data_IF_792729035101
#
_entry.id   IF_792729035101
#
_cell.length_a   1.000
_cell.length_b   1.000
_cell.length_c   1.000
_cell.angle_alpha   90.00
_cell.angle_beta   90.00
_cell.angle_gamma   90.00
#
_symmetry.space_group_name_H-M   'P 1'
#
loop_
_entity.id
_entity.type
_entity.pdbx_description
1 polymer ?
#
# COMPACT_ATOMS: atom_id res chain seq x y z
N UNK A 1 -74.27 72.97 -11.31
CA UNK A 1 -74.96 72.18 -11.89
C UNK A 1 -73.78 71.17 -12.57
N UNK A 2 -74.20 69.66 -13.14
CA UNK A 2 -73.99 69.17 -14.04
C UNK A 2 -71.95 68.80 -13.97
N UNK A 3 -71.71 67.21 -14.16
CA UNK A 3 -70.88 67.06 -13.94
C UNK A 3 -69.22 67.28 -14.80
N UNK A 4 -68.47 66.72 -14.73
CA UNK A 4 -66.79 66.20 -14.93
C UNK A 4 -66.66 65.08 -14.56
N UNK A 5 -66.52 63.92 -15.63
CA UNK A 5 -65.39 63.13 -15.41
C UNK A 5 -64.16 63.67 -16.93
N UNK A 6 -63.12 63.05 -17.14
CA UNK A 6 -62.67 61.37 -16.42
C UNK A 6 -61.32 61.68 -16.26
N UNK A 7 -61.00 60.52 -15.34
CA UNK A 7 -60.20 59.08 -15.88
C UNK A 7 -59.41 58.39 -14.85
N UNK A 8 -59.05 57.41 -15.29
CA UNK A 8 -58.45 55.92 -14.34
C UNK A 8 -57.04 55.96 -14.09
N UNK A 9 -56.32 55.77 -13.37
CA UNK A 9 -54.94 54.98 -13.46
C UNK A 9 -55.26 53.99 -12.79
N UNK A 10 -54.36 53.13 -13.34
CA UNK A 10 -54.42 51.30 -13.25
C UNK A 10 -53.44 51.29 -12.04
N UNK A 11 -54.24 50.18 -11.15
CA UNK A 11 -53.54 49.38 -10.67
C UNK A 11 -52.42 48.16 -11.23
N UNK A 12 -51.26 48.23 -10.97
CA UNK A 12 -50.50 47.02 -12.00
C UNK A 12 -50.58 45.61 -11.04
N UNK A 13 -50.88 44.60 -12.60
CA UNK A 13 -51.01 42.81 -11.96
C UNK A 13 -49.48 42.58 -11.70
N UNK A 14 -48.83 43.38 -11.07
CA UNK A 14 -47.36 42.31 -10.08
C UNK A 14 -47.64 41.51 -8.66
N UNK A 15 -48.43 42.51 -8.33
CA UNK A 15 -48.38 41.98 -6.52
C UNK A 15 -49.36 40.91 -6.37
N UNK A 16 -49.85 40.48 -7.25
CA UNK A 16 -50.40 39.22 -7.21
C UNK A 16 -49.75 38.00 -7.15
N UNK A 17 -48.59 38.24 -8.53
CA UNK A 17 -47.78 37.15 -8.38
C UNK A 17 -47.04 36.80 -7.99
N UNK A 18 -46.55 37.97 -7.09
CA UNK A 18 -45.73 37.52 -5.75
C UNK A 18 -45.91 37.11 -4.71
N UNK A 19 -47.06 37.11 -4.30
CA UNK A 19 -47.76 36.43 -2.87
C UNK A 19 -48.23 34.87 -3.58
N UNK A 20 -48.34 34.66 -4.72
CA UNK A 20 -48.47 33.06 -4.87
C UNK A 20 -47.09 32.13 -4.83
N UNK A 21 -46.30 32.81 -5.56
CA UNK A 21 -44.54 32.35 -5.66
C UNK A 21 -44.29 32.03 -4.04
N UNK A 22 -44.43 32.98 -3.00
CA UNK A 22 -43.93 32.85 -2.20
C UNK A 22 -45.15 31.94 -1.08
N UNK A 23 -46.04 31.86 -1.37
CA UNK A 23 -47.12 31.01 -0.70
C UNK A 23 -46.20 29.95 -1.11
N UNK A 24 -46.34 29.60 -2.72
CA UNK A 24 -45.86 27.93 -3.06
C UNK A 24 -44.59 27.44 -2.64
N UNK A 25 -43.57 28.82 -2.24
CA UNK A 25 -42.16 28.30 -1.79
C UNK A 25 -42.19 27.94 0.05
N UNK A 26 -43.08 28.61 0.63
CA UNK A 26 -43.59 28.75 2.06
C UNK A 26 -43.95 27.18 2.33
N UNK A 27 -44.76 26.12 1.21
CA UNK A 27 -45.44 24.86 1.40
C UNK A 27 -44.46 23.58 0.65
N UNK A 28 -44.19 24.12 0.04
CA UNK A 28 -43.10 22.93 -0.70
C UNK A 28 -41.74 22.55 0.08
N UNK A 29 -40.93 23.51 0.47
CA UNK A 29 -39.85 23.73 0.80
C UNK A 29 -39.80 22.87 2.18
N UNK A 30 -41.19 22.48 3.29
CA UNK A 30 -40.77 21.89 4.59
C UNK A 30 -41.62 20.67 4.32
N UNK A 31 -42.63 20.26 2.96
CA UNK A 31 -42.85 19.27 2.59
C UNK A 31 -41.50 18.13 2.00
N UNK A 32 -40.79 18.76 1.16
CA UNK A 32 -39.67 18.39 1.34
C UNK A 32 -38.17 17.54 2.23
N UNK A 33 -38.41 18.23 2.90
CA UNK A 33 -37.86 18.05 4.15
C UNK A 33 -38.39 16.93 5.15
N UNK A 34 -39.96 16.80 5.11
CA UNK A 34 -40.48 16.14 5.85
C UNK A 34 -40.63 14.75 5.25
N UNK A 35 -40.05 13.97 4.53
CA UNK A 35 -40.42 12.93 3.34
C UNK A 35 -38.94 11.97 3.34
N UNK A 36 -38.06 12.66 4.33
CA UNK A 36 -36.40 11.82 4.32
C UNK A 36 -35.87 11.89 5.98
N UNK A 37 -37.01 10.47 6.30
CA UNK A 37 -36.74 9.85 7.54
C UNK A 37 -37.25 8.44 7.50
N UNK A 38 -36.85 7.59 6.16
CA UNK A 38 -37.07 6.32 6.03
C UNK A 38 -35.92 5.48 5.42
N UNK A 39 -34.75 6.01 4.93
CA UNK A 39 -33.47 5.51 4.14
C UNK A 39 -32.06 5.39 4.76
N UNK A 40 -31.70 6.21 6.21
CA UNK A 40 -30.53 5.78 7.02
C UNK A 40 -30.55 5.22 8.06
N UNK A 41 -31.49 4.04 7.48
CA UNK A 41 -30.99 2.65 8.75
C UNK A 41 -30.02 1.64 8.29
N UNK A 42 -29.04 1.98 7.00
CA UNK A 42 -28.30 1.18 6.36
C UNK A 42 -27.02 1.95 6.47
N UNK A 43 -26.78 2.65 7.22
CA UNK A 43 -25.24 3.54 7.16
C UNK A 43 -24.60 3.36 8.71
N UNK A 44 -24.32 1.95 8.78
CA UNK A 44 -23.72 1.98 9.97
C UNK A 44 -22.36 0.81 9.75
N UNK A 45 -21.27 0.69 9.59
CA UNK A 45 -20.20 0.07 8.96
C UNK A 45 -19.96 0.07 7.72
N UNK A 46 -19.65 1.56 7.56
CA UNK A 46 -18.85 0.99 6.04
C UNK A 46 -17.02 2.25 5.94
N UNK A 47 -16.25 1.91 6.95
CA UNK A 47 -15.01 2.60 7.05
C UNK A 47 -14.85 2.18 5.21
N UNK A 48 -14.64 3.38 4.69
CA UNK A 48 -13.91 3.46 3.12
C UNK A 48 -12.51 2.35 3.53
N UNK A 49 -12.45 1.52 3.20
CA UNK A 49 -11.39 0.87 2.95
C UNK A 49 -10.41 1.19 1.71
N UNK A 50 -9.88 2.49 1.79
CA UNK A 50 -9.46 3.02 0.30
C UNK A 50 -8.07 1.83 0.06
N UNK A 51 -8.15 1.90 -1.63
CA UNK A 51 -7.30 0.42 -2.24
C UNK A 51 -6.06 1.48 -1.94
N UNK A 52 -5.35 0.69 -1.19
CA UNK A 52 -3.81 1.15 -1.10
C UNK A 52 -2.24 0.16 -1.81
N UNK A 53 -1.96 1.68 -2.16
CA UNK A 53 -0.60 1.32 -2.88
C UNK A 53 0.15 0.37 -1.83
N UNK A 54 0.63 -0.52 -1.95
CA UNK A 54 1.46 -1.41 -0.72
C UNK A 54 2.77 -1.52 -1.04
N UNK A 55 3.35 -0.91 -0.39
CA UNK A 55 5.29 -0.89 0.11
C UNK A 55 5.02 -2.47 -0.03
N UNK A 56 5.57 -3.37 -1.32
CA UNK A 56 6.61 -4.09 -1.69
C UNK A 56 7.60 -4.40 -1.84
N UNK A 57 8.48 -4.81 -1.03
CA UNK A 57 9.89 -4.89 -1.38
C UNK A 57 9.94 -5.68 -2.38
N UNK A 58 8.87 -6.47 -3.29
CA UNK A 58 9.61 -7.66 -4.16
C UNK A 58 10.00 -9.11 -3.79
N UNK A 59 9.82 -9.81 -4.79
CA UNK A 59 10.90 -11.16 -4.31
C UNK A 59 12.43 -11.00 -4.05
N UNK A 60 12.98 -11.63 -4.08
CA UNK A 60 14.75 -11.79 -4.63
C UNK A 60 15.20 -11.82 -5.74
N UNK A 61 15.67 -10.18 -6.66
CA UNK A 61 16.06 -9.87 -7.81
C UNK A 61 16.89 -11.39 -8.18
N UNK A 62 16.11 -12.16 -9.57
CA UNK A 62 17.16 -13.09 -9.86
C UNK A 62 17.12 -12.79 -11.51
N UNK A 63 18.18 -13.21 -12.41
CA UNK A 63 18.97 -12.78 -13.64
C UNK A 63 19.22 -14.22 -14.21
N UNK A 64 18.10 -14.51 -15.37
CA UNK A 64 18.50 -16.33 -15.82
C UNK A 64 19.75 -16.09 -16.64
N UNK A 65 20.09 -17.39 -17.36
CA UNK A 65 21.92 -16.63 -17.85
C UNK A 65 21.57 -16.51 -19.27
N UNK A 66 20.29 -16.38 -20.09
CA UNK A 66 19.23 -16.18 -21.19
C UNK A 66 18.33 -15.26 -21.07
N UNK A 67 18.15 -14.37 -19.70
CA UNK A 67 17.19 -13.17 -20.08
C UNK A 67 17.19 -12.40 -20.47
N UNK A 68 16.11 -12.02 -21.17
CA UNK A 68 16.17 -10.64 -22.26
C UNK A 68 14.85 -10.04 -21.19
N UNK A 69 14.51 -8.45 -21.57
CA UNK A 69 12.67 -8.29 -21.10
C UNK A 69 12.90 -6.72 -21.43
N UNK A 70 12.10 -6.60 -22.39
CA UNK A 70 11.49 -5.57 -22.95
C UNK A 70 12.81 -4.84 -23.81
N UNK A 71 13.76 -5.36 -24.58
CA UNK A 71 15.16 -5.15 -25.11
C UNK A 71 16.11 -5.02 -24.27
N UNK A 72 16.30 -5.39 -22.79
CA UNK A 72 17.42 -5.21 -22.48
C UNK A 72 17.80 -7.02 -21.80
N UNK A 73 19.13 -7.00 -22.04
CA UNK A 73 19.25 -8.17 -22.00
C UNK A 73 20.60 -8.21 -20.62
N UNK A 74 20.82 -9.33 -20.43
CA UNK A 74 21.45 -9.81 -18.95
C UNK A 74 22.24 -9.10 -18.26
N UNK A 75 23.39 -8.41 -18.90
CA UNK A 75 24.28 -7.21 -18.10
C UNK A 75 23.33 -6.61 -17.83
N UNK A 76 22.28 -5.62 -18.10
CA UNK A 76 21.53 -4.93 -17.89
C UNK A 76 20.59 -5.39 -16.70
N UNK A 77 20.07 -6.60 -16.71
CA UNK A 77 19.24 -6.81 -15.97
C UNK A 77 20.41 -7.08 -14.54
N UNK A 78 21.38 -7.20 -15.04
CA UNK A 78 22.23 -7.86 -13.34
C UNK A 78 22.23 -6.52 -12.53
N UNK A 79 22.56 -5.32 -13.45
CA UNK A 79 22.39 -4.13 -12.83
C UNK A 79 21.21 -3.38 -12.42
N UNK A 80 20.13 -3.80 -13.20
CA UNK A 80 18.49 -3.70 -12.96
C UNK A 80 18.66 -4.62 -11.26
N UNK A 81 18.89 -5.89 -11.53
CA UNK A 81 18.53 -6.68 -10.08
C UNK A 81 19.48 -5.89 -8.93
N UNK A 82 20.62 -5.65 -9.28
CA UNK A 82 21.66 -4.81 -7.95
C UNK A 82 20.69 -3.53 -7.54
N UNK A 83 19.90 -2.55 -8.48
CA UNK A 83 19.26 -1.89 -8.01
C UNK A 83 18.34 -1.83 -7.71
N UNK A 84 17.47 -2.69 -7.66
CA UNK A 84 16.42 -3.62 -6.43
C UNK A 84 16.76 -3.89 -5.46
N UNK A 85 18.29 -4.71 -5.25
CA UNK A 85 18.34 -5.27 -4.14
C UNK A 85 18.94 -4.27 -3.18
N UNK A 86 19.58 -3.06 -3.60
CA UNK A 86 19.97 -1.91 -2.86
C UNK A 86 18.68 -1.26 -2.55
N UNK A 87 17.61 -1.26 -2.84
CA UNK A 87 16.66 -0.62 -2.86
C UNK A 87 15.61 -1.33 -1.52
N UNK A 88 15.72 -2.82 -1.70
CA UNK A 88 15.31 -3.72 -0.76
C UNK A 88 16.26 -3.30 0.65
N UNK A 89 17.16 -3.45 0.46
CA UNK A 89 18.39 -3.19 1.71
C UNK A 89 18.20 -2.22 2.52
N UNK A 90 17.68 -0.95 1.77
CA UNK A 90 17.48 0.60 2.46
C UNK A 90 15.70 0.48 2.55
N UNK A 91 15.26 -0.64 2.41
CA UNK A 91 13.44 -0.37 2.97
C UNK A 91 12.73 0.20 1.78
N UNK A 92 13.25 0.46 0.76
CA UNK A 92 12.50 1.32 -0.48
C UNK A 92 11.57 0.20 -0.74
N UNK A 93 10.41 0.70 -1.19
CA UNK A 93 9.56 -0.05 -1.96
C UNK A 93 9.58 -0.20 -3.24
N UNK A 94 8.53 -1.28 -4.26
CA UNK A 94 8.32 -1.41 -5.99
C UNK A 94 8.50 -0.28 -6.14
N UNK A 95 7.75 0.75 -5.69
CA UNK A 95 7.18 2.05 -6.34
C UNK A 95 8.79 2.65 -6.45
N UNK A 96 9.54 3.20 -5.58
CA UNK A 96 10.62 3.72 -5.52
C UNK A 96 11.74 2.87 -5.79
N UNK A 97 11.72 1.37 -6.36
CA UNK A 97 12.45 0.83 -7.18
C UNK A 97 12.34 0.85 -8.56
N UNK A 98 11.05 0.97 -8.82
CA UNK A 98 10.68 1.09 -10.12
C UNK A 98 11.78 2.18 -10.63
N UNK A 99 10.93 3.70 -9.88
CA UNK A 99 11.55 5.00 -10.23
C UNK A 99 13.14 4.65 -10.19
N UNK A 100 13.89 4.06 -9.47
CA UNK A 100 14.77 4.17 -9.75
C UNK A 100 15.76 3.45 -10.92
N UNK A 101 15.02 1.98 -11.50
CA UNK A 101 15.26 1.43 -12.79
C UNK A 101 14.68 2.26 -13.51
N UNK A 102 13.55 2.77 -14.12
CA UNK A 102 13.43 3.69 -15.13
C UNK A 102 14.48 4.96 -15.00
N UNK A 103 15.30 5.81 -13.64
CA UNK A 103 15.99 6.06 -14.13
C UNK A 103 16.81 6.30 -14.42
N UNK A 104 17.57 4.48 -14.23
CA UNK A 104 18.77 4.16 -15.10
C UNK A 104 18.68 3.80 -16.20
N UNK A 105 17.09 3.20 -16.54
CA UNK A 105 17.23 3.32 -17.86
C UNK A 105 17.09 4.58 -18.75
N UNK A 106 16.83 5.69 -18.49
CA UNK A 106 16.92 7.15 -19.05
C UNK A 106 18.36 7.18 -19.10
N UNK A 107 19.25 7.27 -18.08
CA UNK A 107 20.22 7.88 -17.84
C UNK A 107 21.26 7.01 -19.05
N UNK A 108 21.02 5.88 -18.89
CA UNK A 108 22.31 4.90 -19.53
C UNK A 108 21.75 3.53 -20.05
N UNK A 109 20.57 3.28 -20.40
CA UNK A 109 19.69 2.07 -20.50
C UNK A 109 20.81 0.86 -19.93
N UNK A 110 20.39 1.38 -18.63
CA UNK A 110 20.93 0.23 -17.61
C UNK A 110 22.56 -0.64 -17.96
N UNK A 111 23.00 0.61 -17.96
CA UNK A 111 24.64 0.50 -18.38
C UNK A 111 25.73 1.18 -17.64
N UNK A 112 26.75 0.94 -16.73
CA UNK A 112 28.00 1.16 -15.93
C UNK A 112 29.08 2.08 -17.06
N UNK A 113 28.46 3.28 -17.88
CA UNK A 113 29.12 4.29 -18.19
C UNK A 113 30.24 4.84 -17.81
N UNK A 114 31.69 4.69 -18.31
CA UNK A 114 32.84 5.49 -17.55
C UNK A 114 32.82 6.78 -17.89
N UNK A 115 31.80 7.28 -18.77
CA UNK A 115 31.83 8.58 -19.59
C UNK A 115 30.41 8.93 -19.39
N UNK A 116 30.18 10.69 -19.53
CA UNK A 116 28.74 11.05 -19.70
C UNK A 116 28.63 11.54 -21.26
N UNK A 117 26.89 12.32 -21.34
CA UNK A 117 27.11 12.85 -22.64
C UNK A 117 27.06 14.16 -22.70
N UNK A 118 27.88 14.76 -22.08
CA UNK A 118 28.14 15.85 -21.94
C UNK A 118 30.03 15.81 -21.96
N UNK A 119 30.57 16.90 -23.17
CA UNK A 119 31.58 16.95 -23.47
C UNK A 119 32.81 17.11 -21.99
N UNK A 120 32.55 17.57 -21.14
CA UNK A 120 32.85 17.58 -20.07
C UNK A 120 33.33 16.13 -18.89
N UNK A 121 32.44 15.33 -19.64
CA UNK A 121 32.18 13.56 -18.81
C UNK A 121 32.33 13.45 -17.29
N UNK A 122 31.76 14.89 -17.17
CA UNK A 122 31.69 15.09 -15.48
C UNK A 122 30.57 14.06 -14.43
N UNK A 123 29.71 13.56 -15.76
CA UNK A 123 28.63 12.67 -15.03
C UNK A 123 29.21 11.32 -15.44
N UNK A 124 28.86 10.59 -14.54
CA UNK A 124 29.33 8.81 -15.54
C UNK A 124 28.52 7.82 -14.01
N UNK A 125 28.25 6.47 -14.77
CA UNK A 125 28.07 5.31 -14.04
C UNK A 125 26.34 5.21 -14.57
N UNK A 126 25.72 3.97 -14.11
CA UNK A 126 24.30 4.14 -14.47
C UNK A 126 23.33 5.28 -14.09
N UNK A 127 23.55 5.86 -13.15
CA UNK A 127 22.87 6.78 -13.49
C UNK A 127 23.09 8.59 -13.80
N UNK A 128 24.92 8.59 -14.04
CA UNK A 128 25.05 9.38 -14.83
C UNK A 128 25.06 10.55 -13.68
N UNK A 129 25.51 9.74 -12.30
CA UNK A 129 25.52 10.97 -11.43
C UNK A 129 26.97 11.70 -11.39
N UNK A 130 26.79 13.26 -11.08
CA UNK A 130 27.66 14.23 -11.21
C UNK A 130 28.57 14.06 -9.55
N UNK A 131 29.54 14.54 -9.30
CA UNK A 131 30.36 14.52 -8.25
C UNK A 131 29.39 14.79 -6.51
N UNK A 132 28.36 15.63 -6.93
CA UNK A 132 27.43 15.57 -5.86
C UNK A 132 27.19 14.24 -4.98
N UNK A 133 26.87 12.66 -5.95
CA UNK A 133 26.39 11.43 -5.40
C UNK A 133 27.35 10.73 -4.94
N UNK A 134 29.31 11.40 -4.87
CA UNK A 134 30.28 10.34 -4.30
C UNK A 134 31.29 10.62 -5.39
N UNK A 135 32.60 10.30 -4.78
CA UNK A 135 34.61 10.23 -5.29
C UNK A 135 33.49 8.98 -6.91
N UNK A 136 35.08 9.67 -7.82
CA UNK A 136 34.66 8.50 -9.38
C UNK A 136 34.50 7.02 -8.79
N UNK A 137 35.14 6.15 -7.91
CA UNK A 137 34.96 4.91 -7.95
C UNK A 137 33.64 4.74 -7.55
N UNK A 138 33.10 5.24 -6.32
CA UNK A 138 31.61 5.19 -5.62
C UNK A 138 30.52 5.21 -7.31
N UNK A 139 30.75 6.36 -7.65
CA UNK A 139 29.74 6.88 -9.10
C UNK A 139 29.70 5.44 -10.05
N UNK A 140 30.85 4.94 -9.80
CA UNK A 140 31.38 3.75 -10.97
C UNK A 140 30.74 1.97 -10.29
N UNK A 141 30.45 1.90 -9.18
CA UNK A 141 29.78 0.94 -8.61
C UNK A 141 28.41 1.18 -8.45
N UNK A 142 27.96 0.34 -9.09
CA UNK A 142 26.16 0.24 -9.21
C UNK A 142 25.26 0.69 -7.95
N UNK A 143 25.80 -0.44 -6.96
CA UNK A 143 25.36 -0.55 -5.94
C UNK A 143 25.52 1.08 -5.05
N UNK A 144 26.88 1.36 -5.29
CA UNK A 144 26.73 2.38 -4.03
C UNK A 144 26.33 3.63 -4.61
N UNK A 145 25.79 3.51 -6.36
CA UNK A 145 25.44 4.72 -6.90
C UNK A 145 23.80 4.59 -6.84
N UNK A 146 23.09 3.22 -6.73
CA UNK A 146 21.97 3.38 -6.35
C UNK A 146 21.56 3.36 -4.85
N UNK A 147 22.66 3.11 -3.61
CA UNK A 147 22.43 3.69 -2.79
C UNK A 147 22.30 5.43 -2.56
N UNK A 148 23.26 5.87 -2.78
CA UNK A 148 23.32 7.25 -3.43
C UNK A 148 22.03 7.88 -3.85
N UNK A 149 21.30 7.37 -4.98
CA UNK A 149 19.91 7.39 -5.59
C UNK A 149 18.95 8.06 -4.58
N UNK A 150 18.87 6.17 -4.07
CA UNK A 150 17.32 5.59 -2.99
C UNK A 150 17.79 7.28 -1.56
N UNK A 151 18.77 7.35 -1.05
CA UNK A 151 19.47 8.12 0.07
C UNK A 151 18.70 9.27 -0.52
N UNK A 152 18.82 10.66 -1.11
CA UNK A 152 18.41 11.69 -1.76
C UNK A 152 16.90 11.41 -2.10
N UNK A 153 16.42 10.22 -2.79
CA UNK A 153 14.90 10.20 -3.14
C UNK A 153 14.12 10.30 -1.40
N UNK A 154 14.86 9.78 -0.74
CA UNK A 154 13.84 9.21 0.94
C UNK A 154 14.04 10.92 1.39
N UNK A 155 14.63 11.70 1.12
CA UNK A 155 14.64 13.06 1.62
C UNK A 155 13.32 13.48 1.38
N UNK A 156 12.70 13.70 -0.13
CA UNK A 156 11.83 14.10 -0.78
C UNK A 156 10.19 13.94 0.03
N UNK A 157 9.52 14.90 0.90
CA UNK A 157 8.65 14.52 0.81
C UNK A 157 7.35 13.96 0.24
N UNK A 158 6.70 13.04 0.22
CA UNK A 158 5.64 12.39 -0.44
C UNK A 158 6.52 11.90 -1.35
N UNK A 159 7.47 11.72 -1.78
CA UNK A 159 7.82 10.35 -2.60
C UNK A 159 7.10 9.00 -3.25
N UNK A 160 6.51 8.83 -2.09
CA UNK A 160 5.53 7.57 -2.38
C UNK A 160 4.59 7.34 -3.08
N UNK A 161 3.96 8.48 -3.28
CA UNK A 161 2.52 9.27 -3.90
C UNK A 161 2.85 10.03 -4.98
N UNK A 162 4.53 10.32 -5.53
CA UNK A 162 4.64 11.08 -6.38
C UNK A 162 4.83 10.83 -8.15
N UNK A 163 4.33 11.09 -9.21
CA UNK A 163 4.65 11.19 -9.85
C UNK A 163 6.01 10.25 -10.55
N UNK A 164 6.27 9.24 -10.89
CA UNK A 164 7.93 8.89 -11.50
C UNK A 164 8.56 9.38 -11.64
N UNK A 165 7.84 10.21 -12.80
CA UNK A 165 9.01 11.05 -14.06
C UNK A 165 9.22 12.41 -12.89
N UNK A 166 8.62 12.89 -12.66
CA UNK A 166 8.86 13.77 -10.86
C UNK A 166 9.77 13.43 -10.05
N UNK A 167 9.39 12.50 -9.38
CA UNK A 167 10.25 12.19 -8.66
C UNK A 167 11.76 12.10 -8.68
N UNK A 168 12.08 11.06 -10.20
CA UNK A 168 13.36 10.66 -10.68
C UNK A 168 13.79 12.42 -11.05
N UNK A 169 13.25 13.44 -11.65
CA UNK A 169 13.67 14.91 -12.28
C UNK A 169 14.24 15.91 -10.64
N UNK A 170 13.41 15.51 -9.78
CA UNK A 170 13.62 15.93 -8.20
C UNK A 170 15.08 14.96 -7.49
N UNK A 171 15.05 13.94 -7.72
CA UNK A 171 16.53 13.57 -6.96
C UNK A 171 17.57 14.10 -8.40
N UNK A 172 17.78 13.94 -9.47
CA UNK A 172 18.48 14.04 -10.42
C UNK A 172 19.28 15.20 -10.79
N UNK A 173 17.91 16.27 -10.71
CA UNK A 173 17.91 17.55 -10.97
C UNK A 173 18.12 17.64 -12.73
N UNK A 174 17.47 16.95 -13.57
CA UNK A 174 17.58 17.36 -14.94
C UNK A 174 16.89 18.03 -15.43
N UNK A 175 16.80 18.55 -16.99
CA UNK A 175 16.57 19.81 -17.27
C UNK A 175 14.84 19.89 -17.63
N UNK A 176 14.40 18.22 -18.44
CA UNK A 176 12.97 17.87 -18.24
C UNK A 176 12.21 17.38 -17.29
N UNK A 177 11.38 17.53 -16.79
CA UNK A 177 10.59 16.68 -15.81
C UNK A 177 10.01 15.24 -16.26
N UNK A 178 9.75 15.68 -17.67
CA UNK A 178 8.84 13.82 -18.42
C UNK A 178 9.98 13.49 -19.05
N UNK A 179 11.44 13.81 -18.55
CA UNK A 179 12.45 12.64 -19.68
C UNK A 179 12.42 11.63 -19.40
N UNK A 180 12.21 10.99 -18.14
CA UNK A 180 12.15 9.73 -17.75
C UNK A 180 10.63 8.43 -18.30
N UNK A 181 9.83 9.48 -18.08
CA UNK A 181 7.99 9.23 -18.11
C UNK A 181 8.18 7.87 -19.36
N UNK A 182 8.96 7.80 -20.40
CA UNK A 182 8.76 6.95 -21.23
C UNK A 182 9.24 5.38 -20.93
N UNK A 183 10.01 5.75 -19.69
CA UNK A 183 10.89 4.25 -19.27
C UNK A 183 9.97 3.38 -18.22
N UNK A 184 8.92 4.57 -17.48
CA UNK A 184 8.04 3.69 -16.32
C UNK A 184 7.97 2.53 -16.35
N UNK A 185 7.18 2.40 -17.73
CA UNK A 185 6.34 0.45 -18.17
C UNK A 185 7.82 -0.25 -18.20
N UNK A 186 8.58 -0.07 -18.98
CA UNK A 186 9.73 -0.85 -18.95
C UNK A 186 10.76 -1.21 -17.70
N UNK A 187 10.47 0.01 -17.06
CA UNK A 187 11.03 -0.52 -15.99
C UNK A 187 10.21 -1.07 -14.67
N UNK A 188 8.96 -1.14 -15.14
CA UNK A 188 8.21 -2.32 -14.21
C UNK A 188 7.81 -3.35 -14.97
N UNK A 189 8.10 -3.71 -16.22
CA UNK A 189 8.44 -5.25 -16.43
C UNK A 189 9.40 -5.94 -16.34
N UNK A 190 10.51 -4.78 -16.21
CA UNK A 190 11.89 -6.04 -15.83
C UNK A 190 11.74 -6.26 -14.45
N UNK A 191 11.34 -5.25 -13.24
CA UNK A 191 11.22 -5.80 -12.00
C UNK A 191 10.05 -6.71 -11.69
N UNK A 192 8.96 -6.62 -12.64
CA UNK A 192 7.97 -8.25 -13.03
C UNK A 192 9.19 -9.44 -13.11
N UNK A 193 9.56 -9.14 -14.14
CA UNK A 193 10.35 -10.40 -14.45
C UNK A 193 11.53 -10.85 -14.09
N UNK A 194 12.15 -9.68 -13.26
CA UNK A 194 13.11 -9.97 -11.74
C UNK A 194 12.56 -10.57 -10.66
N UNK A 195 11.71 -10.40 -9.85
CA UNK A 195 10.97 -10.34 -8.73
C UNK A 195 10.04 -11.06 -8.64
N UNK A 196 9.15 -11.14 -9.72
CA UNK A 196 7.79 -12.15 -9.72
C UNK A 196 6.62 -11.25 -9.69
N UNK A 197 7.39 -10.28 -9.39
CA UNK A 197 6.14 -9.23 -8.89
C UNK A 197 6.12 -8.12 -9.79
N UNK A 198 4.63 -8.00 -10.19
CA UNK A 198 4.59 -6.42 -10.95
C UNK A 198 4.28 -5.54 -9.53
N UNK A 199 4.07 -3.99 -10.15
CA UNK A 199 3.42 -2.85 -9.36
C UNK A 199 1.90 -2.73 -9.43
N UNK A 200 1.45 -4.17 -10.40
CA UNK A 200 -0.32 -3.62 -10.08
C UNK A 200 -0.17 -4.83 -8.85
N UNK A 201 0.56 -6.26 -8.97
CA UNK A 201 0.61 -7.17 -7.71
C UNK A 201 0.39 -6.16 -6.31
N UNK A 202 1.58 -5.13 -6.30
CA UNK A 202 1.37 -4.12 -5.11
C UNK A 202 -0.11 -3.34 -4.44
N UNK A 203 -1.17 -3.60 -5.40
CA UNK A 203 -2.31 -3.33 -4.70
C UNK A 203 -3.02 -4.18 -4.00
N UNK A 204 -2.90 -3.40 -2.76
CA UNK A 204 -3.81 -4.26 -1.69
C UNK A 204 -5.16 -3.80 -1.83
N UNK A 205 -6.05 -4.65 -2.17
CA UNK A 205 -7.63 -4.69 -2.69
C UNK A 205 -8.19 -3.76 -1.43
N UNK A 206 -9.23 -2.96 -1.38
CA UNK A 206 -10.19 -2.38 -0.81
C UNK A 206 -11.27 -3.66 -0.48
N UNK A 207 -11.45 -4.53 -1.88
CA UNK A 207 -12.49 -5.18 -1.02
C UNK A 207 -11.64 -6.59 -0.36
N UNK A 208 -12.58 -7.01 0.44
CA UNK A 208 -12.30 -8.65 1.06
C UNK A 208 -12.29 -9.56 0.41
N UNK A 209 -13.39 -9.98 -0.66
CA UNK A 209 -12.97 -10.83 -1.42
C UNK A 209 -12.08 -10.77 -3.07
N UNK A 210 -11.52 -9.86 -3.06
CA UNK A 210 -10.13 -9.45 -3.97
C UNK A 210 -9.28 -9.81 -3.23
N UNK A 211 -9.28 -9.16 -2.16
CA UNK A 211 -7.94 -9.52 -1.31
C UNK A 211 -7.83 -11.10 -0.93
N UNK A 212 -8.33 -11.54 -0.62
CA UNK A 212 -8.73 -13.02 -0.27
C UNK A 212 -8.29 -14.04 -1.25
N UNK A 213 -8.88 -13.60 -2.97
CA UNK A 213 -8.32 -13.86 -3.96
C UNK A 213 -6.81 -13.90 -4.15
N UNK A 214 -6.29 -12.82 -3.91
CA UNK A 214 -4.42 -13.07 -4.07
C UNK A 214 -4.15 -13.72 -3.02
N UNK A 215 -4.62 -13.95 -1.62
CA UNK A 215 -4.34 -14.79 -1.11
C UNK A 215 -4.07 -15.80 -1.65
N UNK A 216 -5.44 -16.37 -1.99
CA UNK A 216 -5.52 -17.83 -2.48
C UNK A 216 -4.50 -18.38 -3.62
N UNK A 217 -4.45 -17.17 -4.17
CA UNK A 217 -3.47 -17.31 -5.75
C UNK A 217 -1.55 -17.91 -4.72
N UNK A 218 -1.74 -17.43 -3.38
CA UNK A 218 -0.47 -17.21 -2.53
C UNK A 218 -0.40 -18.31 -1.89
N UNK A 219 -1.46 -19.15 -1.81
CA UNK A 219 -1.63 -20.51 -1.22
C UNK A 219 -1.33 -21.63 -2.33
N UNK A 220 -1.74 -21.39 -3.43
CA UNK A 220 -1.42 -22.32 -4.52
C UNK A 220 -0.61 -22.26 -4.89
N UNK A 221 0.64 -21.14 -5.03
CA UNK A 221 1.86 -20.71 -4.80
C UNK A 221 3.15 -21.61 -4.10
N UNK A 222 2.27 -22.16 -2.59
CA UNK A 222 2.90 -22.61 -1.14
C UNK A 222 3.50 -21.23 -0.39
N UNK A 223 3.61 -20.29 -1.17
CA UNK A 223 3.77 -19.04 -0.61
C UNK A 223 3.11 -18.30 0.34
N UNK A 224 1.71 -18.97 0.97
CA UNK A 224 1.08 -18.56 2.35
C UNK A 224 0.69 -20.20 2.74
N UNK A 225 1.02 -20.16 3.55
CA UNK A 225 0.63 -21.55 4.35
C UNK A 225 0.07 -21.56 6.12
N UNK A 226 -1.26 -22.21 6.04
CA UNK A 226 -1.81 -22.29 7.45
C UNK A 226 -1.17 -23.45 8.18
N UNK A 227 -1.12 -23.36 9.47
CA UNK A 227 -0.52 -24.04 10.76
C UNK A 227 -2.03 -25.09 10.80
N UNK A 228 -3.01 -24.47 10.29
CA UNK A 228 -4.48 -25.48 10.43
C UNK A 228 -5.33 -25.19 9.38
N UNK A 229 -5.89 -26.28 8.47
CA UNK A 229 -6.77 -26.13 7.15
C UNK A 229 -7.86 -25.39 7.27
N UNK A 230 -8.36 -25.50 8.65
CA UNK A 230 -9.68 -24.54 8.82
C UNK A 230 -9.48 -23.07 8.69
N UNK A 231 -8.21 -22.70 9.14
CA UNK A 231 -7.90 -21.12 8.60
C UNK A 231 -7.71 -20.83 7.03
N UNK A 232 -7.07 -21.97 6.38
CA UNK A 232 -7.02 -21.94 5.00
C UNK A 232 -8.67 -21.80 4.59
N UNK A 233 -9.22 -22.37 4.60
CA UNK A 233 -10.63 -22.53 4.52
C UNK A 233 -11.08 -21.35 4.21
N UNK A 234 -10.98 -20.44 5.24
CA UNK A 234 -11.81 -19.42 5.67
C UNK A 234 -10.99 -18.14 4.70
N UNK A 235 -10.42 -18.35 4.41
CA UNK A 235 -10.01 -17.68 3.52
C UNK A 235 -9.85 -17.84 1.73
N UNK A 236 -10.21 -18.81 1.22
CA UNK A 236 -10.67 -19.76 0.30
C UNK A 236 -12.32 -19.27 0.20
N UNK A 237 -12.98 -19.56 1.50
CA UNK A 237 -14.42 -19.18 1.19
C UNK A 237 -14.49 -17.91 1.28
N UNK A 238 -13.61 -16.87 1.69
CA UNK A 238 -13.72 -15.38 1.49
C UNK A 238 -13.52 -15.20 -0.03
N UNK A 239 -12.39 -15.77 -0.60
CA UNK A 239 -12.40 -15.55 -2.06
C UNK A 239 -13.46 -16.00 -3.26
N UNK A 240 -14.34 -16.91 -2.68
CA UNK A 240 -15.10 -17.98 -3.63
C UNK A 240 -16.85 -17.20 -2.88
N UNK A 241 -16.85 -16.21 -2.03
CA UNK A 241 -18.09 -15.78 -1.55
C UNK A 241 -18.80 -16.39 -0.73
N UNK A 242 -18.61 -17.60 -0.59
CA UNK A 242 -19.30 -19.02 0.82
C UNK A 242 -19.12 -18.09 1.63
N UNK A 243 -18.36 -17.72 2.48
CA UNK A 243 -18.15 -17.44 3.70
C UNK A 243 -19.30 -16.78 5.06
N UNK A 244 -19.45 -17.66 5.97
CA UNK A 244 -20.31 -17.72 6.53
C UNK A 244 -20.63 -16.40 7.67
N UNK A 245 -21.63 -15.89 8.47
CA UNK A 245 -21.34 -14.66 8.94
C UNK A 245 -20.20 -15.07 10.50
N UNK A 246 -20.03 -16.59 10.57
CA UNK A 246 -19.25 -16.42 11.85
C UNK A 246 -18.19 -16.32 11.01
N UNK A 247 -17.81 -16.77 9.51
CA UNK A 247 -15.93 -16.85 9.33
C UNK A 247 -15.75 -16.14 8.01
N UNK A 248 -16.43 -14.60 8.82
CA UNK A 248 -15.89 -13.25 8.11
C UNK A 248 -14.48 -12.94 8.68
N UNK A 249 -13.94 -12.24 7.68
CA UNK A 249 -12.60 -11.48 8.16
C UNK A 249 -12.54 -10.35 7.72
N UNK A 250 -12.44 -9.35 8.51
CA UNK A 250 -12.16 -8.05 8.48
C UNK A 250 -10.93 -7.58 7.32
N UNK A 251 -11.55 -6.87 6.38
CA UNK A 251 -10.56 -6.54 5.29
C UNK A 251 -9.45 -6.19 5.80
N UNK A 252 -9.02 -5.70 6.75
CA UNK A 252 -7.68 -5.03 7.06
C UNK A 252 -6.74 -6.08 7.04
N UNK A 253 -7.51 -7.06 8.05
CA UNK A 253 -6.82 -8.54 8.50
C UNK A 253 -6.28 -9.13 7.27
N UNK A 254 -7.31 -9.37 5.60
CA UNK A 254 -6.36 -9.66 4.88
C UNK A 254 -5.78 -8.85 4.01
N UNK A 255 -5.45 -7.36 4.49
CA UNK A 255 -4.62 -6.12 3.51
C UNK A 255 -3.74 -6.76 4.24
N UNK A 256 -3.47 -7.03 5.47
CA UNK A 256 -2.23 -7.37 6.26
C UNK A 256 -1.25 -8.28 5.85
N UNK A 257 -2.53 -9.89 5.77
CA UNK A 257 -1.79 -11.10 4.80
C UNK A 257 -1.03 -10.26 3.43
N UNK A 258 -2.09 -9.91 2.47
CA UNK A 258 -1.57 -9.64 1.23
C UNK A 258 -0.30 -8.62 1.13
N UNK A 259 -0.01 -7.85 2.16
CA UNK A 259 1.13 -7.16 2.77
C UNK A 259 2.44 -8.42 3.00
N UNK A 260 2.19 -8.64 4.18
CA UNK A 260 3.17 -9.54 4.39
C UNK A 260 3.55 -10.81 3.27
N UNK A 261 2.45 -11.14 2.75
CA UNK A 261 2.79 -12.50 1.20
C UNK A 261 3.51 -11.13 0.05
N UNK A 262 3.12 -10.42 -0.13
CA UNK A 262 4.13 -10.00 -1.28
C UNK A 262 5.61 -9.61 -0.75
N UNK A 263 6.09 -9.48 0.10
CA UNK A 263 7.23 -8.97 1.07
C UNK A 263 8.33 -9.52 1.69
N UNK A 264 7.32 -11.31 1.74
CA UNK A 264 8.35 -12.07 2.41
C UNK A 264 8.47 -13.27 1.41
N UNK A 265 9.49 -14.36 1.43
CA UNK A 265 9.31 -15.60 0.65
C UNK A 265 8.60 -16.45 0.50
N UNK A 266 7.74 -16.61 2.50
CA UNK A 266 7.20 -17.24 2.86
C UNK A 266 6.37 -16.87 4.03
N UNK A 267 5.09 -16.95 3.85
CA UNK A 267 4.36 -16.29 5.31
C UNK A 267 3.32 -17.99 5.79
N UNK A 268 3.48 -17.94 7.23
CA UNK A 268 3.20 -18.67 8.02
C UNK A 268 1.60 -18.14 9.19
N UNK A 269 0.78 -18.57 8.85
CA UNK A 269 -0.39 -17.96 9.31
C UNK A 269 -1.00 -19.30 10.77
N UNK A 270 -1.39 -18.97 12.15
CA UNK A 270 -1.64 -19.64 13.28
C UNK A 270 -2.70 -19.91 13.41
N UNK A 271 -3.34 -18.99 13.22
CA UNK A 271 -4.95 -17.99 13.67
C UNK A 271 -5.32 -17.11 12.98
N UNK A 272 -6.70 -16.92 13.29
CA UNK A 272 -7.69 -16.07 12.42
C UNK A 272 -9.11 -16.03 12.77
N UNK A 273 -9.72 -16.10 12.06
CA UNK A 273 -11.66 -16.58 12.90
C UNK A 273 -11.78 -17.49 13.73
N UNK A 274 -11.36 -17.47 14.96
CA UNK A 274 -11.86 -18.57 16.13
C UNK A 274 -13.16 -18.44 16.38
N UNK A 275 -14.72 -17.78 15.62
CA UNK A 275 -15.46 -17.93 15.76
C UNK A 275 -15.85 -18.65 14.58
N UNK A 276 -15.23 -18.62 13.63
CA UNK A 276 -15.59 -19.99 12.45
C UNK A 276 -15.23 -21.40 12.86
N UNK A 277 -14.10 -21.20 14.25
CA UNK A 277 -13.54 -22.59 14.34
C UNK A 277 -14.79 -23.16 15.65
N UNK A 278 -15.43 -22.24 15.97
CA UNK A 278 -15.94 -22.62 17.57
C UNK A 278 -15.48 -22.49 18.80
N UNK A 279 -13.49 -21.78 18.60
CA UNK A 279 -12.53 -21.73 19.77
C UNK A 279 -12.66 -20.75 20.61
N UNK A 280 -12.88 -20.89 22.06
CA UNK A 280 -13.04 -19.68 23.13
C UNK A 280 -11.53 -19.98 23.82
N UNK A 281 -10.42 -19.70 23.50
CA UNK A 281 -9.49 -19.63 24.38
C UNK A 281 -9.16 -18.50 24.74
N UNK A 282 -7.68 -18.11 25.90
CA UNK A 282 -8.01 -17.28 26.18
C UNK A 282 -9.12 -15.98 26.62
N UNK A 283 -8.89 -14.97 26.14
CA UNK A 283 -10.31 -13.49 26.45
C UNK A 283 -11.44 -14.45 25.87
N UNK A 284 -11.67 -15.66 25.18
CA UNK A 284 -12.76 -16.20 24.93
C UNK A 284 -13.67 -15.25 23.50
N UNK A 285 -14.68 -15.00 23.60
CA UNK A 285 -15.72 -14.16 22.59
C UNK A 285 -15.54 -12.45 22.75
N UNK A 286 -14.54 -12.11 23.70
CA UNK A 286 -13.96 -10.67 23.66
C UNK A 286 -12.98 -10.87 22.44
N UNK A 287 -12.36 -11.52 22.15
CA UNK A 287 -11.42 -11.76 21.21
C UNK A 287 -11.06 -11.02 20.14
N UNK A 288 -10.60 -10.12 19.54
CA UNK A 288 -10.41 -9.71 18.09
C UNK A 288 -10.07 -11.29 17.18
N UNK A 289 -9.68 -11.96 17.15
CA UNK A 289 -9.89 -13.47 16.69
C UNK A 289 -11.68 -13.80 16.59
N UNK A 290 -11.97 -14.08 17.85
CA UNK A 290 -13.52 -14.49 17.70
C UNK A 290 -14.42 -13.26 16.73
N UNK A 291 -13.69 -11.79 16.67
CA UNK A 291 -14.84 -10.92 15.92
C UNK A 291 -14.22 -11.21 14.20
N UNK A 292 -12.89 -12.10 13.92
CA UNK A 292 -12.50 -12.12 12.61
C UNK A 292 -11.58 -10.60 12.35
N UNK A 293 -11.29 -9.91 13.88
CA UNK A 293 -10.22 -8.90 13.58
C UNK A 293 -8.89 -9.03 14.09
N UNK A 294 -8.13 -10.15 14.09
CA UNK A 294 -6.91 -10.60 14.18
C UNK A 294 -6.48 -11.55 13.41
N UNK A 295 -5.33 -11.54 13.14
CA UNK A 295 -4.08 -12.69 12.19
C UNK A 295 -2.81 -12.58 13.22
N UNK A 296 -2.30 -14.18 13.66
CA UNK A 296 -1.20 -14.97 14.35
C UNK A 296 -0.31 -14.97 13.62
N UNK A 297 1.09 -14.53 13.03
CA UNK A 297 1.54 -14.88 12.12
C UNK A 297 3.06 -15.79 12.60
N UNK A 298 3.01 -17.05 13.15
CA UNK A 298 4.02 -18.19 13.23
C UNK A 298 5.41 -17.92 12.50
N UNK A 299 4.81 -17.80 11.75
CA UNK A 299 6.43 -17.94 10.54
C UNK A 299 6.98 -16.78 9.41
N UNK A 300 7.58 -16.46 9.04
CA UNK A 300 8.18 -15.52 7.88
C UNK A 300 9.27 -15.86 7.12
N UNK A 301 9.69 -16.27 5.81
CA UNK A 301 11.11 -16.71 5.51
C UNK A 301 11.01 -18.02 5.54
N UNK A 302 10.54 -18.66 6.40
CA UNK A 302 10.20 -20.20 6.86
C UNK A 302 11.17 -19.86 8.38
N UNK A 303 11.28 -18.57 9.26
CA UNK A 303 11.66 -19.32 10.02
C UNK A 303 10.49 -18.66 11.11
N UNK A 304 10.63 -19.10 12.39
CA UNK A 304 9.16 -18.81 13.49
C UNK A 304 9.79 -17.73 14.11
N UNK A 305 8.10 -16.85 14.27
CA UNK A 305 8.23 -15.68 14.68
C UNK A 305 7.67 -16.22 16.48
N UNK A 306 8.53 -14.87 17.32
CA UNK A 306 8.26 -14.71 18.48
C UNK A 306 8.19 -13.45 19.37
N UNK A 307 7.37 -12.44 17.99
CA UNK A 307 7.45 -10.66 18.33
C UNK A 307 8.31 -9.89 18.86
N UNK A 308 9.45 -10.98 18.73
CA UNK A 308 10.69 -9.61 19.15
C UNK A 308 11.95 -9.85 18.06
N UNK A 309 12.04 -10.90 17.33
CA UNK A 309 12.63 -10.85 16.04
C UNK A 309 12.88 -10.13 14.78
N UNK A 310 13.63 -10.03 14.21
CA UNK A 310 13.99 -8.97 13.46
C UNK A 310 12.81 -9.24 12.31
N UNK A 311 12.05 -10.61 12.08
CA UNK A 311 11.45 -10.54 10.92
C UNK A 311 9.77 -10.20 11.53
N UNK A 312 9.94 -10.08 12.81
CA UNK A 312 8.40 -9.94 13.12
C UNK A 312 8.23 -7.98 13.44
N UNK A 313 9.74 -7.35 13.66
CA UNK A 313 9.86 -6.03 13.76
C UNK A 313 10.05 -5.46 12.27
N UNK A 314 10.74 -6.12 11.02
CA UNK A 314 10.34 -5.81 10.16
C UNK A 314 8.54 -6.07 9.70
N UNK A 315 7.85 -7.35 9.93
CA UNK A 315 6.88 -7.24 9.20
C UNK A 315 5.67 -5.63 10.05
N UNK A 316 6.42 -5.58 11.60
CA UNK A 316 5.66 -4.52 12.25
C UNK A 316 6.11 -3.08 11.32
N UNK A 317 7.18 -2.68 11.24
CA UNK A 317 7.12 -1.47 11.24
C UNK A 317 7.03 -1.14 9.15
N UNK A 318 7.07 -2.85 8.19
CA UNK A 318 5.99 -2.54 7.06
C UNK A 318 4.93 -2.53 7.13
N UNK A 319 3.69 -3.13 7.98
CA UNK A 319 2.61 -2.56 7.97
C UNK A 319 2.15 -1.63 8.75
N UNK A 320 2.39 -1.15 9.90
CA UNK A 320 2.25 0.12 10.46
C UNK A 320 1.82 1.24 9.88
N UNK A 321 2.31 1.97 8.23
CA UNK A 321 1.62 2.93 8.05
C UNK A 321 0.09 2.43 7.16
N UNK A 322 -0.07 1.10 7.05
CA UNK A 322 -1.25 0.66 6.44
C UNK A 322 -2.43 0.32 7.23
N UNK A 323 -2.20 -0.32 8.57
CA UNK A 323 -2.82 -0.62 9.42
C UNK A 323 -4.16 0.71 10.19
N UNK A 324 -5.14 0.00 10.41
CA UNK A 324 -6.05 1.26 11.03
C UNK A 324 -5.82 2.04 11.66
N UNK A 325 -5.44 3.29 12.15
CA UNK A 325 -5.09 3.79 13.54
C UNK A 325 -5.63 3.71 14.77
N UNK A 326 -5.35 2.95 15.74
CA UNK A 326 -6.12 2.21 16.67
C UNK A 326 -5.80 0.75 16.82
N UNK A 327 -5.08 -0.25 16.00
CA UNK A 327 -5.13 -1.51 15.63
C UNK A 327 -3.44 -1.89 17.12
N UNK A 328 -4.03 -2.94 17.16
CA UNK A 328 -3.65 -3.51 18.30
C UNK A 328 -2.20 -4.82 18.27
N UNK A 329 -0.75 -4.87 18.57
CA UNK A 329 0.39 -5.77 18.66
C UNK A 329 0.36 -6.42 19.62
N UNK A 330 0.64 -7.88 19.92
CA UNK A 330 0.86 -8.34 21.01
C UNK A 330 2.56 -8.87 21.49
N UNK A 331 2.67 -9.75 21.76
CA UNK A 331 3.90 -9.99 22.39
C UNK A 331 4.75 -8.95 23.24
N UNK A 332 4.43 -7.61 23.72
CA UNK A 332 4.59 -6.50 24.51
C UNK A 332 5.72 -6.92 25.66
N UNK A 333 5.17 -7.78 25.81
CA UNK A 333 5.96 -8.73 27.35
C UNK A 333 7.43 -8.96 26.50
N UNK A 334 7.16 -9.50 25.61
CA UNK A 334 8.73 -10.46 25.15
C UNK A 334 9.54 -9.37 24.75
N UNK A 335 9.23 -8.60 23.50
CA UNK A 335 9.91 -7.26 23.31
C UNK A 335 10.53 -6.64 24.73
N UNK A 336 9.60 -6.54 25.54
CA UNK A 336 10.45 -5.40 27.24
C UNK A 336 10.93 -6.22 27.61
N UNK A 337 10.73 -8.03 27.87
CA UNK A 337 11.74 -8.48 28.98
C UNK A 337 13.39 -8.78 28.12
N UNK A 338 13.74 -8.45 26.96
CA UNK A 338 14.81 -8.22 26.56
C UNK A 338 15.15 -6.62 25.82
N UNK A 339 14.51 -5.57 26.44
CA UNK A 339 14.84 -4.50 26.32
C UNK A 339 14.49 -3.41 25.39
N UNK A 340 13.72 -4.40 24.32
CA UNK A 340 13.53 -3.88 22.86
C UNK A 340 12.21 -3.03 22.59
N UNK A 341 12.10 -2.26 23.40
CA UNK A 341 10.38 -1.84 23.37
C UNK A 341 10.33 -1.20 21.63
N UNK A 342 8.92 -1.85 21.47
CA UNK A 342 9.21 -0.80 19.62
C UNK A 342 8.42 0.21 19.68
N UNK A 343 8.74 1.23 19.52
CA UNK A 343 8.80 2.63 19.72
C UNK A 343 8.11 3.05 17.90
N UNK A 344 7.80 4.24 18.08
CA UNK A 344 7.65 5.30 16.25
C UNK A 344 6.68 4.73 15.91
N UNK A 345 5.89 3.90 16.26
CA UNK A 345 4.62 3.38 15.49
C UNK A 345 3.44 4.15 15.09
N UNK A 346 2.86 4.78 14.14
CA UNK A 346 2.13 5.79 14.03
C UNK A 346 0.62 4.68 14.08
N UNK A 347 -0.19 3.64 13.89
CA UNK A 347 -1.02 3.35 13.46
C UNK A 347 -1.36 2.29 14.89
N UNK A 348 -0.40 1.35 14.86
CA UNK A 348 -0.24 0.79 16.24
C UNK A 348 -0.35 1.15 17.75
N UNK A 349 -1.20 1.61 18.16
CA UNK A 349 -1.54 2.87 19.01
C UNK A 349 -1.68 1.61 20.54
N UNK A 350 -1.75 0.26 20.37
CA UNK A 350 -2.07 -0.52 21.56
C UNK A 350 -1.22 -1.33 21.44
N UNK A 351 -0.61 -1.75 22.21
CA UNK A 351 0.09 -3.03 23.16
C UNK A 351 0.06 -4.21 24.36
N UNK A 352 -0.07 -5.07 24.13
CA UNK A 352 -0.45 -6.18 25.43
C UNK A 352 0.72 -7.06 25.25
N UNK A 353 0.31 -7.94 26.40
CA UNK A 353 0.71 -8.92 26.56
C UNK A 353 0.51 -10.31 26.10
N UNK A 354 1.53 -11.01 25.00
CA UNK A 354 0.85 -12.71 24.79
C UNK A 354 2.44 -13.32 24.47
N UNK A 355 1.92 -14.60 23.92
CA UNK A 355 2.76 -15.93 24.20
C UNK A 355 4.12 -16.07 22.90
N UNK A 356 4.98 -16.04 23.20
CA UNK A 356 6.51 -15.47 22.26
C UNK A 356 6.48 -16.65 21.39
N UNK A 357 5.76 -17.40 20.60
CA UNK A 357 5.47 -18.29 19.66
C UNK A 357 4.86 -17.84 17.84
N UNK A 358 4.87 -16.39 18.32
CA UNK A 358 3.67 -16.00 17.04
C UNK A 358 3.91 -14.24 17.14
N UNK A 359 3.53 -13.52 15.95
CA UNK A 359 3.41 -11.74 16.10
C UNK A 359 1.58 -12.06 15.77
N UNK A 360 1.15 -11.38 16.81
CA UNK A 360 -0.19 -11.33 16.79
C UNK A 360 -0.19 -9.63 16.84
N UNK A 361 -1.33 -9.72 15.51
CA UNK A 361 -1.80 -8.48 14.78
C UNK A 361 -3.33 -8.34 14.89
N UNK A 362 -3.98 -7.21 15.62
CA UNK A 362 -4.79 -7.37 15.80
C UNK A 362 -5.67 -5.47 15.32
N UNK A 363 -6.75 -5.09 14.47
CA UNK A 363 -7.47 -4.28 13.87
C UNK A 363 -8.65 -3.90 14.88
N UNK A 364 -9.22 -2.49 15.36
CA UNK A 364 -10.03 -2.07 15.43
C UNK A 364 -11.16 -2.51 15.60
#
# INVERSE_FOLDING_TARGET
MSSTAVSLAAGTKTGRWVLLVVAATLVLVPLAVALLPFSVVLAMGSSTATAFTGACLGGAATVAASQTVDGYGHDQLVIAATIIQVGRAQGVDVHGQQVAVMTAMGESSLQNLNHGDAVDNTTIGVFQQGAAYGTRPQRLDPATAAAAFYTRMLTIPGWEAMDPSLLAHRVQVNADPNHYTAFYKPAGDVIAALTGTTPASCQVPADAAAAAKLLVAAIAAGKLTFLESRYEQQVISMADGTATANCLLDVHVLQVMVIAVNNFQQVGISDLNRRCTGETPGAGTSSAHWQGKAVDFYALNHQSLTGEDDLSIQLIRLIDPYVPHGSGLGQSNIRAANGDPITGLKNFTLQFADTGDHQHIQVP
#
